data_IF_602275151659
#
_entry.id   IF_602275151659
#
_cell.length_a   1.000
_cell.length_b   1.000
_cell.length_c   1.000
_cell.angle_alpha   90.00
_cell.angle_beta   90.00
_cell.angle_gamma   90.00
#
_symmetry.space_group_name_H-M   'P 1'
#
loop_
_entity.id
_entity.type
_entity.pdbx_description
1 polymer ?
#
# COMPACT_ATOMS: atom_id res chain seq x y z
N UNK A 1 6.06 -17.07 18.09
CA UNK A 1 5.19 -15.51 18.37
C UNK A 1 6.12 -14.10 18.25
N UNK A 2 7.19 -13.57 18.91
CA UNK A 2 7.53 -12.19 19.38
C UNK A 2 8.49 -11.98 17.54
N UNK A 3 9.31 -12.77 17.09
CA UNK A 3 9.46 -12.29 15.45
C UNK A 3 8.74 -11.72 14.59
N UNK A 4 7.08 -12.46 15.05
CA UNK A 4 6.16 -12.51 13.73
C UNK A 4 5.52 -10.80 13.68
N UNK A 5 5.65 -10.41 15.43
CA UNK A 5 4.45 -9.64 16.22
C UNK A 5 5.66 -7.90 15.61
N UNK A 6 6.52 -8.19 15.59
CA UNK A 6 7.64 -7.20 15.23
C UNK A 6 7.81 -6.54 13.76
N UNK A 7 6.98 -7.57 12.82
CA UNK A 7 7.26 -7.62 11.67
C UNK A 7 5.72 -6.75 11.16
N UNK A 8 4.54 -7.29 12.07
CA UNK A 8 3.41 -6.79 11.61
C UNK A 8 3.53 -5.34 11.96
N UNK A 9 4.03 -5.04 13.12
CA UNK A 9 4.02 -3.63 13.77
C UNK A 9 5.25 -2.98 12.74
N UNK A 10 5.82 -3.17 12.32
CA UNK A 10 7.26 -2.67 11.40
C UNK A 10 5.88 -2.19 10.09
N UNK A 11 5.26 -2.71 9.35
CA UNK A 11 4.15 -2.98 8.41
C UNK A 11 3.32 -1.62 8.59
N UNK A 12 2.64 -1.74 9.74
CA UNK A 12 1.49 -0.88 10.61
C UNK A 12 2.31 0.63 10.49
N UNK A 13 3.76 0.77 11.36
CA UNK A 13 4.18 2.15 10.97
C UNK A 13 4.56 2.14 9.59
N UNK A 14 4.80 1.48 8.64
CA UNK A 14 5.07 1.77 7.05
C UNK A 14 3.75 2.13 6.59
N UNK A 15 2.57 1.86 7.03
CA UNK A 15 1.08 2.20 6.74
C UNK A 15 0.44 3.64 7.26
N UNK A 16 0.78 3.74 8.30
CA UNK A 16 0.81 5.03 9.18
C UNK A 16 1.58 6.55 8.67
N UNK A 17 2.69 5.85 8.47
CA UNK A 17 3.48 7.00 7.65
C UNK A 17 3.39 7.12 5.93
N UNK A 18 2.18 6.67 5.51
CA UNK A 18 2.14 7.55 4.13
C UNK A 18 1.22 8.49 4.22
N UNK A 19 1.48 9.38 2.96
CA UNK A 19 0.45 10.42 3.17
C UNK A 19 -1.04 10.22 2.86
N UNK A 20 -2.00 10.18 3.53
CA UNK A 20 -3.59 10.20 3.40
C UNK A 20 -4.08 9.40 2.34
N UNK A 21 -3.67 9.87 1.37
CA UNK A 21 -4.46 9.29 -0.27
C UNK A 21 -3.68 7.92 -0.55
N UNK A 22 -2.69 7.68 -0.33
CA UNK A 22 -2.18 6.50 -0.49
C UNK A 22 -2.69 5.73 0.83
N UNK A 23 -2.43 5.71 1.73
CA UNK A 23 -2.80 5.05 2.89
C UNK A 23 -4.36 4.33 2.91
N UNK A 24 -5.17 5.60 2.84
CA UNK A 24 -6.64 5.11 2.38
C UNK A 24 -6.44 4.17 1.01
N UNK A 25 -6.08 4.45 -0.31
CA UNK A 25 -5.89 3.33 -1.37
C UNK A 25 -5.42 2.08 -0.64
N UNK A 26 -4.53 1.80 -0.12
CA UNK A 26 -3.59 1.33 0.61
C UNK A 26 -4.68 -0.13 1.34
N UNK A 27 -5.44 0.43 2.65
CA UNK A 27 -6.30 -0.21 3.22
C UNK A 27 -7.06 -0.65 2.54
N UNK A 28 -7.94 0.27 1.04
CA UNK A 28 -9.10 -0.45 0.55
C UNK A 28 -9.01 -1.56 -0.66
N UNK A 29 -7.69 -1.71 -1.24
CA UNK A 29 -7.21 -2.70 -1.37
C UNK A 29 -6.56 -3.62 -0.78
N UNK A 30 -5.63 -3.41 0.16
CA UNK A 30 -4.73 -4.73 0.63
C UNK A 30 -5.81 -5.10 1.70
N UNK A 31 -6.36 -4.33 2.54
CA UNK A 31 -7.46 -4.80 3.77
C UNK A 31 -8.32 -5.55 3.46
N UNK A 32 -8.97 -4.42 2.61
CA UNK A 32 -10.62 -4.74 2.08
C UNK A 32 -11.19 -5.21 0.84
N UNK A 33 -9.93 -5.73 0.30
CA UNK A 33 -9.66 -6.63 -0.72
C UNK A 33 -11.07 -5.93 -1.69
N UNK A 34 -10.86 -4.63 -2.45
CA UNK A 34 -12.20 -3.92 -3.22
C UNK A 34 -10.78 -4.22 -4.39
N UNK A 35 -11.78 -3.81 -5.40
CA UNK A 35 -10.78 -3.71 -7.21
C UNK A 35 -10.94 -2.28 -7.19
N UNK A 36 -9.73 -1.77 -7.87
CA UNK A 36 -9.68 -0.82 -8.80
C UNK A 36 -10.82 0.50 -9.03
N UNK A 37 -12.21 -0.71 -9.52
CA UNK A 37 -12.88 -0.48 -10.15
C UNK A 37 -13.81 0.41 -9.45
N UNK A 38 -14.27 -0.91 -8.06
CA UNK A 38 -15.04 -0.35 -7.29
C UNK A 38 -14.69 0.80 -6.57
N UNK A 39 -13.63 0.63 -5.79
CA UNK A 39 -12.99 2.23 -5.14
C UNK A 39 -13.17 3.06 -6.06
N UNK A 40 -13.02 3.31 -7.05
CA UNK A 40 -12.90 4.25 -8.24
C UNK A 40 -14.26 4.89 -8.27
N UNK A 41 -15.33 4.19 -7.95
CA UNK A 41 -16.37 4.49 -8.51
C UNK A 41 -17.00 5.06 -6.99
N UNK A 42 -16.74 4.25 -5.29
CA UNK A 42 -16.91 4.93 -4.27
C UNK A 42 -16.29 6.03 -3.88
N UNK A 43 -15.16 6.59 -3.95
CA UNK A 43 -14.78 7.60 -3.94
C UNK A 43 -14.68 8.41 -4.97
N UNK A 44 -15.25 8.04 -6.35
CA UNK A 44 -15.38 9.37 -7.21
C UNK A 44 -14.34 9.73 -7.54
N UNK A 45 -13.37 8.91 -7.87
CA UNK A 45 -12.51 9.42 -9.04
C UNK A 45 -11.54 8.31 -9.46
N UNK A 46 -10.49 8.96 -10.53
CA UNK A 46 -10.86 8.01 -11.74
C UNK A 46 -10.13 6.53 -11.51
N UNK A 47 -10.04 5.67 -12.31
CA UNK A 47 -9.49 4.37 -12.27
C UNK A 47 -7.66 4.65 -12.12
N UNK A 48 -7.24 5.73 -12.70
CA UNK A 48 -5.66 5.88 -13.14
C UNK A 48 -5.05 5.99 -11.74
N UNK A 49 -6.11 6.89 -11.01
CA UNK A 49 -5.53 7.92 -9.98
C UNK A 49 -5.54 6.41 -8.39
N UNK A 50 -6.48 6.12 -8.64
CA UNK A 50 -6.87 4.93 -7.29
C UNK A 50 -5.67 3.62 -7.48
N UNK A 51 -5.22 3.51 -9.17
CA UNK A 51 -3.87 2.61 -9.09
C UNK A 51 -2.80 3.65 -9.19
N UNK A 52 -2.72 4.88 -9.13
CA UNK A 52 -1.40 5.43 -8.87
C UNK A 52 -1.59 5.57 -7.88
N UNK A 53 -2.03 6.02 -6.37
CA UNK A 53 -1.86 6.15 -5.35
C UNK A 53 -2.06 4.55 -4.71
N UNK A 54 -2.36 3.47 -4.96
CA UNK A 54 -1.86 2.26 -4.61
C UNK A 54 -0.56 2.13 -5.12
N UNK A 55 -0.02 1.87 -6.47
CA UNK A 55 1.37 1.88 -6.70
C UNK A 55 1.92 2.83 -6.01
N UNK A 56 1.89 3.64 -5.63
CA UNK A 56 3.03 4.40 -5.01
C UNK A 56 3.18 4.49 -3.74
N UNK A 57 1.47 3.95 -2.58
CA UNK A 57 1.49 3.20 -1.37
C UNK A 57 2.54 2.07 -1.38
N UNK A 58 2.72 1.43 -1.92
CA UNK A 58 3.09 -0.53 -1.98
C UNK A 58 4.48 0.15 -2.52
N UNK A 59 5.01 1.21 -3.18
CA UNK A 59 6.44 1.94 -3.43
C UNK A 59 7.00 2.32 -2.16
N UNK A 60 6.49 2.78 -1.78
CA UNK A 60 7.10 3.60 -0.27
C UNK A 60 7.04 2.64 0.86
N UNK A 61 5.77 1.90 1.21
CA UNK A 61 6.15 1.17 2.38
C UNK A 61 7.26 -0.26 1.98
N UNK A 62 7.28 -0.35 0.49
CA UNK A 62 8.40 -1.28 0.16
C UNK A 62 10.00 -0.89 0.46
N UNK A 63 10.00 0.64 -0.03
CA UNK A 63 10.92 1.49 0.50
C UNK A 63 11.57 1.04 1.82
N UNK A 64 10.56 1.62 2.85
CA UNK A 64 10.53 1.58 4.11
C UNK A 64 11.14 0.11 4.58
N UNK A 65 10.43 -0.53 4.62
CA UNK A 65 10.87 -2.08 4.75
C UNK A 65 12.10 -2.61 4.46
N UNK A 66 12.71 -2.47 3.42
CA UNK A 66 13.69 -3.12 2.62
C UNK A 66 14.61 -2.22 1.76
N UNK A 67 14.33 -0.94 2.13
CA UNK A 67 15.22 0.67 1.24
C UNK A 67 15.31 0.11 -0.11
N UNK A 68 15.57 0.99 -0.34
CA UNK A 68 15.32 1.65 -1.70
C UNK A 68 16.35 0.58 -3.26
N UNK A 69 17.31 0.02 -2.59
CA UNK A 69 18.03 -0.95 -3.71
C UNK A 69 17.34 -2.19 -3.82
N UNK A 70 16.51 -2.57 -2.68
CA UNK A 70 15.46 -3.87 -2.14
C UNK A 70 14.09 -3.89 -3.04
N UNK A 71 14.14 -2.63 -2.63
CA UNK A 71 11.95 -2.25 -3.35
C UNK A 71 12.28 -1.96 -5.06
N UNK A 72 13.32 -2.35 -5.55
CA UNK A 72 13.57 -2.01 -7.17
C UNK A 72 13.19 -3.81 -7.66
N UNK A 73 13.73 -4.75 -6.53
CA UNK A 73 13.52 -6.03 -7.03
C UNK A 73 12.46 -6.56 -6.45
N UNK A 74 11.16 -5.60 -6.16
CA UNK A 74 9.64 -6.58 -5.56
C UNK A 74 9.29 -6.81 -6.61
N UNK A 75 8.88 -7.46 -6.80
CA UNK A 75 7.36 -8.10 -7.99
C UNK A 75 6.08 -7.75 -7.22
N UNK A 76 5.06 -6.92 -7.22
CA UNK A 76 3.86 -6.67 -6.67
C UNK A 76 3.23 -7.18 -7.14
N UNK A 77 2.06 -8.61 -6.56
CA UNK A 77 0.90 -9.02 -7.26
C UNK A 77 -0.15 -7.95 -7.60
N UNK A 78 -0.27 -8.10 -8.65
CA UNK A 78 -1.48 -6.80 -9.21
C UNK A 78 -2.98 -8.33 -9.04
#
# INVERSE_FOLDING_TARGET
>A
MRKLQLKIDKIERCIDNLPDEEKEAIILYYIEKKKYERISQDMNISYSTIRRRVVTGTRAIAVMLFGEIAARKIHFIN
#
